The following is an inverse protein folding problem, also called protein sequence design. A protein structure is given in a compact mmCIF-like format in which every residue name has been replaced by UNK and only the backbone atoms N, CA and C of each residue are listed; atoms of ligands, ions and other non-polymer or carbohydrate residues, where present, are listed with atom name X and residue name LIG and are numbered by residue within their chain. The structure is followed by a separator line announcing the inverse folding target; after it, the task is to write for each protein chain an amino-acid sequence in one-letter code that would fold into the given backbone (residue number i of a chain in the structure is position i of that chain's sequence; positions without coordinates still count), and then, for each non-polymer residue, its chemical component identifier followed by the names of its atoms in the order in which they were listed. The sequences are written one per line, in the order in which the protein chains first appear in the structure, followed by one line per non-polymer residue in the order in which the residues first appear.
data_IF_104947575595
#
_entry.id   IF_104947575595
#
_cell.length_a   1.000
_cell.length_b   1.000
_cell.length_c   1.000
_cell.angle_alpha   90.00
_cell.angle_beta   90.00
_cell.angle_gamma   90.00
#
_symmetry.space_group_name_H-M   'P 1'
#
loop_
_entity.id
_entity.type
_entity.pdbx_description
1 polymer ?
#
# COMPACT_ATOMS: atom_id res chain seq x y z
N UNK A 1 -15.44 12.56 8.92
CA UNK A 1 -13.70 11.85 8.43
C UNK A 1 -13.69 11.25 7.67
N UNK A 2 -12.33 11.46 6.80
CA UNK A 2 -12.23 10.40 5.71
C UNK A 2 -11.17 9.52 5.99
N UNK A 3 -11.01 8.30 6.23
CA UNK A 3 -10.07 7.24 6.06
C UNK A 3 -9.50 7.05 5.33
N UNK A 4 -8.10 6.77 5.42
CA UNK A 4 -7.08 6.32 4.38
C UNK A 4 -6.30 5.43 4.48
N UNK A 5 -5.90 3.85 3.90
CA UNK A 5 -5.10 2.88 3.87
C UNK A 5 -3.85 3.61 3.21
N UNK A 6 -3.02 3.63 4.49
CA UNK A 6 -1.67 4.12 3.83
C UNK A 6 -0.78 3.33 3.03
N UNK A 7 0.18 2.68 2.31
CA UNK A 7 1.47 1.78 2.46
C UNK A 7 2.49 2.82 2.18
N UNK A 8 3.59 2.57 2.36
CA UNK A 8 4.92 3.74 1.77
C UNK A 8 6.16 3.04 2.55
N UNK A 9 7.04 3.23 2.32
CA UNK A 9 8.76 3.40 3.11
C UNK A 9 8.64 4.46 3.13
N UNK A 10 9.49 4.87 4.32
CA UNK A 10 10.27 5.79 4.12
C UNK A 10 11.90 5.70 4.15
N UNK A 11 12.24 6.95 3.61
CA UNK A 11 14.12 6.28 3.62
C UNK A 11 14.20 7.39 4.79
N UNK A 12 14.91 7.16 5.56
CA UNK A 12 15.80 7.93 7.00
C UNK A 12 17.26 7.85 6.45
N UNK A 13 17.91 8.97 6.70
CA UNK A 13 19.33 9.84 6.52
C UNK A 13 19.89 8.75 7.93
N UNK A 14 21.40 9.41 7.95
CA UNK A 14 22.27 8.64 8.51
C UNK A 14 21.47 9.32 10.35
N UNK A 15 21.34 10.27 10.67
CA UNK A 15 20.69 10.52 11.86
C UNK A 15 19.07 10.52 12.26
N UNK A 16 18.71 8.95 11.41
CA UNK A 16 17.23 8.34 11.42
C UNK A 16 15.93 9.48 10.82
N UNK A 17 16.57 11.01 10.31
CA UNK A 17 15.47 12.03 10.08
C UNK A 17 14.67 11.41 8.85
N UNK A 18 13.46 11.47 8.43
CA UNK A 18 13.17 11.05 7.40
C UNK A 18 13.18 12.22 5.88
N UNK A 19 13.95 11.96 5.19
CA UNK A 19 14.43 12.63 3.97
C UNK A 19 13.28 12.28 2.60
N UNK A 20 12.69 11.32 2.54
CA UNK A 20 11.71 10.98 1.20
C UNK A 20 10.41 9.91 1.66
N UNK A 21 9.16 9.79 1.57
CA UNK A 21 8.37 8.73 1.71
C UNK A 21 7.98 8.48 -0.01
N UNK A 22 7.97 7.27 -0.28
CA UNK A 22 7.18 6.53 -1.44
C UNK A 22 6.18 5.75 -1.32
N UNK A 23 5.05 5.63 -1.79
CA UNK A 23 3.85 5.01 -1.28
C UNK A 23 2.62 5.37 -2.04
N UNK A 24 1.36 4.47 -1.71
CA UNK A 24 0.10 4.98 -2.14
C UNK A 24 -0.88 5.28 -1.18
N UNK A 25 -2.32 5.59 -1.29
CA UNK A 25 -2.97 5.82 -0.61
C UNK A 25 -4.30 5.71 -1.25
N UNK A 26 -4.92 4.43 -0.33
CA UNK A 26 -6.25 4.34 -0.85
C UNK A 26 -7.38 4.85 -0.01
N UNK A 27 -8.42 5.36 -0.50
CA UNK A 27 -9.91 6.08 0.32
C UNK A 27 -10.45 4.64 0.74
N UNK A 28 -10.97 4.56 2.35
CA UNK A 28 -11.53 3.56 2.86
C UNK A 28 -12.24 4.49 3.68
N UNK A 29 -13.25 5.58 3.34
CA UNK A 29 -13.91 6.57 3.97
C UNK A 29 -15.23 5.64 4.15
N UNK A 30 -15.78 5.33 3.11
CA UNK A 30 -17.50 4.59 2.92
C UNK A 30 -17.09 3.43 4.22
N UNK A 31 -16.07 2.63 4.15
CA UNK A 31 -15.59 1.80 4.66
C UNK A 31 -15.51 1.39 6.23
N UNK A 32 -15.82 2.25 7.11
CA UNK A 32 -15.39 2.14 8.56
C UNK A 32 -16.61 2.88 9.32
N UNK A 33 -17.02 2.32 10.56
CA UNK A 33 -17.73 2.90 11.35
C UNK A 33 -17.74 1.70 13.18
N UNK A 34 -16.73 0.73 12.81
CA UNK A 34 -16.05 0.29 13.86
C UNK A 34 -14.25 0.10 14.08
N UNK A 35 -13.53 0.47 15.53
CA UNK A 35 -12.36 0.38 15.47
C UNK A 35 -11.36 -0.84 16.05
N UNK A 36 -12.48 -1.71 16.51
CA UNK A 36 -12.01 -2.82 17.14
C UNK A 36 -11.77 -3.94 15.84
N UNK A 37 -12.78 -4.24 14.85
CA UNK A 37 -12.57 -5.37 13.61
C UNK A 37 -11.52 -4.92 13.09
N UNK A 38 -10.56 -3.57 13.20
CA UNK A 38 -9.54 -3.62 12.21
C UNK A 38 -8.26 -4.24 12.92
N UNK A 39 -7.69 -4.20 14.07
CA UNK A 39 -6.88 -4.81 14.43
C UNK A 39 -6.56 -6.09 13.57
N UNK A 40 -7.91 -7.17 14.09
CA UNK A 40 -7.65 -8.47 13.34
C UNK A 40 -7.62 -8.60 12.13
N UNK A 41 -8.51 -7.61 11.23
CA UNK A 41 -8.48 -7.67 9.63
C UNK A 41 -6.98 -7.31 9.19
N UNK A 42 -6.09 -6.27 10.03
CA UNK A 42 -5.09 -5.88 9.45
C UNK A 42 -3.82 -6.77 9.35
N UNK A 43 -4.08 -7.62 10.60
CA UNK A 43 -2.67 -8.54 11.05
C UNK A 43 -2.82 -10.06 9.92
N UNK A 44 -4.29 -10.23 9.23
CA UNK A 44 -4.59 -11.61 8.19
C UNK A 44 -4.29 -10.24 6.81
N UNK A 45 -4.09 -9.51 6.78
CA UNK A 45 -3.62 -8.47 5.24
C UNK A 45 -2.37 -8.27 5.48
N UNK A 46 -1.74 -8.06 6.26
CA UNK A 46 -0.21 -8.71 6.57
C UNK A 46 0.51 -9.41 5.72
N UNK A 47 0.24 -10.76 5.71
CA UNK A 47 0.21 -11.72 5.11
C UNK A 47 -0.30 -11.98 3.84
N UNK A 48 -1.39 -11.17 2.63
CA UNK A 48 -1.46 -11.18 1.62
C UNK A 48 -0.47 -10.87 0.71
N UNK A 49 -0.66 -12.16 -0.34
CA UNK A 49 0.77 -11.85 -1.18
C UNK A 49 0.67 -10.67 -2.10
N UNK A 50 -0.39 -9.83 -2.07
CA UNK A 50 -0.28 -8.40 -3.07
C UNK A 50 -0.01 -7.73 -2.35
N UNK A 51 -0.19 -7.96 -0.55
CA UNK A 51 0.37 -6.69 0.43
C UNK A 51 2.01 -6.93 0.48
N UNK A 52 2.56 -7.87 0.55
CA UNK A 52 4.30 -8.35 0.29
C UNK A 52 4.84 -7.90 -1.49
N UNK A 53 3.44 -8.48 -2.44
CA UNK A 53 4.13 -7.09 -3.88
C UNK A 53 4.33 -5.91 -3.89
N UNK A 54 3.12 -5.47 -3.28
CA UNK A 54 3.16 -3.97 -3.17
C UNK A 54 4.56 -3.32 -2.09
N UNK A 55 4.67 -4.09 -1.37
CA UNK A 55 6.14 -3.90 -0.34
C UNK A 55 7.64 -3.99 -1.25
N UNK A 56 7.44 -5.27 -2.03
CA UNK A 56 8.40 -5.42 -2.58
C UNK A 56 8.43 -4.22 -4.23
N UNK A 57 7.47 -4.09 -4.39
CA UNK A 57 7.52 -3.18 -5.29
C UNK A 57 7.75 -1.39 -5.28
N UNK A 58 7.93 -1.17 -3.79
CA UNK A 58 8.14 0.04 -3.41
C UNK A 58 9.66 0.07 -2.97
N UNK A 59 10.17 -0.96 -2.81
CA UNK A 59 11.37 -1.09 -2.62
C UNK A 59 12.09 -0.93 -4.09
N UNK A 60 11.58 -1.76 -5.44
CA UNK A 60 12.52 -1.39 -6.72
C UNK A 60 12.10 -0.24 -7.10
N UNK A 61 11.09 0.10 -6.80
CA UNK A 61 10.69 1.92 -7.33
C UNK A 61 11.76 3.25 -6.79
N UNK A 62 12.07 2.83 -5.30
CA UNK A 62 13.34 3.60 -4.27
C UNK A 62 14.74 3.33 -4.97
N UNK A 63 14.94 1.69 -5.49
CA UNK A 63 16.33 1.44 -6.51
C UNK A 63 16.40 2.71 -7.98
N UNK A 64 14.58 2.20 -8.83
CA UNK A 64 14.65 2.67 -9.77
C UNK A 64 14.91 3.92 -9.85
N UNK A 65 14.73 4.81 -9.16
CA UNK A 65 14.86 6.34 -8.83
C UNK A 65 15.95 6.70 -9.10
N UNK A 66 17.36 6.29 -8.49
CA UNK A 66 18.46 6.29 -8.67
C UNK A 66 19.41 5.60 -10.46
N UNK A 67 18.46 5.69 -11.08
CA UNK A 67 18.64 4.90 -12.68
C UNK A 67 17.86 5.98 -13.43
N UNK A 68 18.31 6.55 -14.35
CA UNK A 68 17.73 7.32 -15.63
C UNK A 68 17.24 6.45 -16.54
N UNK A 69 16.12 5.51 -16.43
CA UNK A 69 15.35 4.61 -17.02
C UNK A 69 14.06 4.72 -17.24
N UNK A 70 13.65 5.65 -17.79
CA UNK A 70 12.10 6.44 -17.92
C UNK A 70 11.37 4.99 -18.13
N UNK A 71 11.42 4.30 -18.66
CA UNK A 71 10.47 2.66 -19.27
C UNK A 71 10.56 1.79 -17.85
N UNK A 72 11.57 1.76 -17.12
CA UNK A 72 11.61 0.79 -15.71
C UNK A 72 10.66 1.70 -14.90
N UNK A 73 10.99 2.98 -14.83
CA UNK A 73 10.26 4.23 -13.67
C UNK A 73 8.39 4.03 -13.83
N UNK A 74 8.20 4.06 -15.56
CA UNK A 74 6.77 3.92 -15.70
C UNK A 74 6.25 2.68 -15.73
N UNK A 75 7.02 1.13 -15.76
CA UNK A 75 6.30 -0.09 -15.88
C UNK A 75 6.13 -0.10 -14.02
N UNK A 76 7.20 0.00 -13.15
CA UNK A 76 7.21 0.07 -11.67
C UNK A 76 5.60 1.00 -10.83
N UNK A 77 5.40 2.13 -11.78
CA UNK A 77 4.38 3.43 -11.30
C UNK A 77 3.24 2.76 -11.70
N UNK A 78 2.96 2.17 -13.17
CA UNK A 78 2.03 1.60 -13.60
C UNK A 78 1.59 0.20 -11.99
N UNK A 79 2.55 -0.75 -12.06
CA UNK A 79 2.42 -2.03 -11.27
C UNK A 79 1.63 -1.57 -10.01
N UNK A 80 2.67 -0.43 -9.41
CA UNK A 80 1.75 0.54 -8.08
C UNK A 80 0.31 0.48 -7.95
N UNK A 81 -0.10 1.01 -9.43
CA UNK A 81 -1.52 1.52 -9.88
C UNK A 81 -2.09 0.24 -9.36
N UNK A 82 -1.82 -1.09 -10.47
CA UNK A 82 -2.52 -2.33 -10.30
C UNK A 82 -3.35 -2.41 -9.34
N UNK A 83 -1.50 -2.84 -8.21
CA UNK A 83 -1.51 -3.82 -6.90
C UNK A 83 -2.66 -2.51 -5.90
N UNK A 84 -2.71 -1.65 -6.03
CA UNK A 84 -3.27 -0.67 -5.19
C UNK A 84 -4.89 -0.79 -5.90
N UNK A 85 -5.25 -1.18 -6.66
CA UNK A 85 -6.64 -1.48 -7.36
C UNK A 85 -7.03 -2.44 -6.27
N UNK A 86 -6.42 -3.49 -7.27
CA UNK A 86 -6.33 -5.04 -6.65
C UNK A 86 -6.70 -4.94 -4.89
N UNK A 87 -5.69 -4.68 -3.79
CA UNK A 87 -5.56 -4.43 -2.48
C UNK A 87 -7.59 -3.49 -2.16
N UNK A 88 -7.55 -2.55 -3.14
CA UNK A 88 -9.11 -2.15 -2.70
C UNK A 88 -10.00 -3.04 -3.12
N UNK A 89 -10.11 -3.55 -4.23
CA UNK A 89 -10.80 -4.76 -4.60
C UNK A 89 -11.12 -5.44 -3.57
N UNK A 90 -9.60 -6.62 -3.28
CA UNK A 90 -9.57 -7.44 -2.05
C UNK A 90 -10.48 -7.11 -0.52
N UNK A 91 -9.63 -5.49 -0.45
CA UNK A 91 -10.84 -5.34 1.13
C UNK A 91 -12.43 -5.15 0.81
N UNK A 92 -12.74 -4.80 -0.67
CA UNK A 92 -14.13 -4.57 -0.41
C UNK A 92 -14.60 -6.01 -0.91
N UNK A 93 -14.00 -7.29 -0.79
CA UNK A 93 -14.60 -8.69 -1.30
C UNK A 93 -14.61 -9.45 0.49
N UNK A 94 -13.63 -8.66 0.81
CA UNK A 94 -13.61 -9.51 2.56
C UNK A 94 -14.50 -9.18 3.59
N UNK A 95 -14.83 -7.84 3.11
CA UNK A 95 -15.94 -7.36 3.82
C UNK A 95 -17.02 -7.91 3.75
N UNK A 96 -17.71 -8.70 1.92
CA UNK A 96 -18.96 -8.83 1.63
C UNK A 96 -18.58 -10.19 2.76
N UNK A 97 -18.06 -10.96 2.48
CA UNK A 97 -17.90 -12.13 3.33
C UNK A 97 -18.44 -12.21 4.60
N UNK A 98 -16.86 -10.76 5.46
CA UNK A 98 -17.89 -10.68 7.09
C UNK A 98 -19.46 -10.39 7.46
N UNK A 99 -19.97 -10.19 6.32
CA UNK A 99 -21.53 -9.31 6.18
C UNK A 99 -22.37 -10.45 5.98
N UNK A 100 -22.29 -12.07 5.25
CA UNK A 100 -22.61 -12.81 5.31
C UNK A 100 -22.69 -13.91 6.52
#
# INVERSE_FOLDING_TARGET
MRWVLARGLIEVDETGQPRRGTGFLVDITQNRSDEAAYSMAMLDRLEHPLEEAAEHCLIVRGALQQVPEPLLQTMTDMLLLELGRRLSKLENDQRRAQMN
#
